data_IF_649292828929
#
_entry.id   IF_649292828929
#
_cell.length_a   1.000
_cell.length_b   1.000
_cell.length_c   1.000
_cell.angle_alpha   90.00
_cell.angle_beta   90.00
_cell.angle_gamma   90.00
#
_symmetry.space_group_name_H-M   'P 1'
#
loop_
_entity.id
_entity.type
_entity.pdbx_description
1 polymer ?
#
# COMPACT_ATOMS: atom_id res chain seq x y z
N UNK A 1 -15.00 -3.69 -63.16
CA UNK A 1 -14.38 -2.95 -61.64
C UNK A 1 -15.29 -4.35 -61.25
N UNK A 2 -14.08 -5.48 -61.20
CA UNK A 2 -15.00 -6.52 -59.67
C UNK A 2 -15.08 -6.03 -58.43
N UNK A 3 -16.06 -5.99 -57.74
CA UNK A 3 -15.52 -5.78 -56.38
C UNK A 3 -15.02 -6.72 -55.72
N UNK A 4 -13.31 -6.23 -55.61
CA UNK A 4 -12.59 -6.85 -54.66
C UNK A 4 -13.56 -7.11 -53.00
N UNK A 5 -14.78 -7.89 -52.76
CA UNK A 5 -14.98 -7.92 -51.28
C UNK A 5 -14.08 -8.84 -50.03
N UNK A 6 -13.35 -9.30 -50.81
CA UNK A 6 -12.14 -9.91 -49.78
C UNK A 6 -11.11 -8.67 -49.66
N UNK A 7 -10.60 -7.25 -49.98
CA UNK A 7 -9.97 -6.67 -50.05
C UNK A 7 -10.29 -5.75 -48.77
N UNK A 8 -11.79 -5.66 -48.63
CA UNK A 8 -12.51 -4.52 -47.34
C UNK A 8 -12.18 -5.61 -46.45
N UNK A 9 -12.88 -6.92 -46.18
CA UNK A 9 -12.50 -8.28 -45.25
C UNK A 9 -11.32 -7.70 -44.19
N UNK A 10 -10.15 -8.14 -45.37
CA UNK A 10 -8.88 -8.01 -45.04
C UNK A 10 -8.42 -6.36 -43.61
N UNK A 11 -9.23 -5.35 -44.67
CA UNK A 11 -8.93 -4.26 -44.05
C UNK A 11 -9.57 -4.03 -42.40
N UNK A 12 -10.79 -4.29 -42.91
CA UNK A 12 -11.65 -4.28 -41.60
C UNK A 12 -11.02 -5.17 -40.40
N UNK A 13 -10.03 -6.61 -40.70
CA UNK A 13 -9.79 -7.26 -39.93
C UNK A 13 -8.49 -6.54 -39.34
N UNK A 14 -7.54 -5.97 -40.00
CA UNK A 14 -6.56 -5.40 -39.76
C UNK A 14 -6.68 -4.25 -38.44
N UNK A 15 -7.93 -3.52 -39.04
CA UNK A 15 -8.11 -2.33 -38.47
C UNK A 15 -8.88 -2.85 -36.82
N UNK A 16 -9.38 -3.58 -36.57
CA UNK A 16 -9.91 -4.57 -35.71
C UNK A 16 -8.62 -4.84 -34.94
N UNK A 17 -7.32 -5.91 -35.47
CA UNK A 17 -6.67 -6.05 -34.56
C UNK A 17 -5.66 -4.97 -33.98
N UNK A 18 -5.86 -3.85 -34.38
CA UNK A 18 -5.05 -2.46 -34.03
C UNK A 18 -5.69 -1.96 -33.16
N UNK A 19 -6.72 -1.87 -33.15
CA UNK A 19 -8.09 -1.67 -32.25
C UNK A 19 -7.72 -2.49 -30.64
N UNK A 20 -7.33 -3.78 -30.95
CA UNK A 20 -7.62 -4.91 -29.39
C UNK A 20 -6.11 -4.17 -28.82
N UNK A 21 -4.75 -4.31 -29.95
CA UNK A 21 -3.66 -4.14 -29.03
C UNK A 21 -3.76 -3.05 -28.50
N UNK A 22 -4.16 -2.07 -29.20
CA UNK A 22 -4.28 -0.17 -28.29
C UNK A 22 -5.28 -0.48 -27.13
N UNK A 23 -6.59 -1.45 -27.01
CA UNK A 23 -7.33 -1.37 -25.61
C UNK A 23 -6.70 -2.37 -24.62
N UNK A 24 -5.94 -3.21 -25.25
CA UNK A 24 -5.78 -4.38 -24.41
C UNK A 24 -4.20 -3.35 -23.71
N UNK A 25 -2.99 -2.72 -24.39
CA UNK A 25 -2.16 -2.19 -23.43
C UNK A 25 -2.65 -0.90 -22.77
N UNK A 26 -3.86 0.21 -22.64
CA UNK A 26 -4.60 0.50 -22.02
C UNK A 26 -4.78 -0.18 -21.03
N UNK A 27 -5.40 -1.34 -21.27
CA UNK A 27 -6.14 -2.03 -19.55
C UNK A 27 -4.58 -1.90 -19.21
N UNK A 28 -3.83 -2.31 -19.85
CA UNK A 28 -2.39 -2.77 -19.22
C UNK A 28 -1.60 -1.89 -18.06
N UNK A 29 -1.73 -0.36 -18.92
CA UNK A 29 -1.12 0.43 -18.22
C UNK A 29 -2.13 1.29 -17.04
N UNK A 30 -3.50 0.62 -17.46
CA UNK A 30 -4.24 1.59 -15.87
C UNK A 30 -4.19 0.50 -14.91
N UNK A 31 -4.41 -0.86 -15.27
CA UNK A 31 -4.31 -1.56 -14.20
C UNK A 31 -2.90 -1.59 -12.92
N UNK A 32 -2.17 -0.79 -14.16
CA UNK A 32 -0.63 -0.77 -13.36
C UNK A 32 -0.95 0.93 -12.25
N UNK A 33 -0.99 1.57 -13.43
CA UNK A 33 -1.21 2.73 -12.19
C UNK A 33 -2.23 2.47 -11.14
N UNK A 34 -3.73 1.61 -11.51
CA UNK A 34 -4.40 2.03 -10.57
C UNK A 34 -3.44 1.18 -9.14
N UNK A 35 -2.52 0.04 -9.37
CA UNK A 35 -1.69 -0.61 -7.87
C UNK A 35 -1.45 0.40 -7.23
N UNK A 36 -0.45 1.04 -8.49
CA UNK A 36 0.74 1.58 -7.78
C UNK A 36 -0.27 3.06 -6.62
N UNK A 37 -0.98 3.41 -7.55
CA UNK A 37 -1.87 4.71 -6.98
C UNK A 37 -2.32 4.21 -5.26
N UNK A 38 -2.95 2.60 -5.43
CA UNK A 38 -3.65 2.26 -4.10
C UNK A 38 -2.42 1.64 -3.16
N UNK A 39 -1.06 1.41 -3.64
CA UNK A 39 -0.50 1.61 -2.90
C UNK A 39 0.66 2.76 -1.93
N UNK A 40 0.86 3.63 -2.72
CA UNK A 40 0.78 5.18 -2.40
C UNK A 40 -0.34 5.93 -1.58
N UNK A 41 -1.79 5.03 -1.56
CA UNK A 41 -2.86 5.73 -0.39
C UNK A 41 -2.61 4.89 0.66
N UNK A 42 -2.15 3.13 0.55
CA UNK A 42 -1.94 2.86 2.09
C UNK A 42 -0.53 3.21 2.72
N UNK A 43 0.53 3.49 1.96
CA UNK A 43 1.35 4.29 2.90
C UNK A 43 0.67 5.87 3.40
N UNK A 44 0.31 6.58 2.77
CA UNK A 44 -0.42 7.77 3.45
C UNK A 44 -1.50 6.91 4.28
N UNK A 45 -2.56 6.30 4.22
CA UNK A 45 -3.17 6.05 5.45
C UNK A 45 -2.49 5.23 6.76
N UNK A 46 -1.20 5.16 6.48
CA UNK A 46 -0.57 4.78 7.83
C UNK A 46 0.26 5.85 8.61
N UNK A 47 0.68 6.63 7.51
CA UNK A 47 1.53 7.99 8.05
C UNK A 47 -0.25 8.99 8.50
N UNK A 48 -1.30 8.71 8.52
CA UNK A 48 -2.40 9.54 9.26
C UNK A 48 -2.82 8.77 10.58
N UNK A 49 -2.42 7.48 10.53
CA UNK A 49 -3.06 6.81 11.95
C UNK A 49 -2.23 7.10 12.63
N UNK A 50 -0.38 6.83 12.22
CA UNK A 50 0.33 7.21 13.24
C UNK A 50 0.28 8.40 13.49
N UNK A 51 0.24 9.38 12.58
CA UNK A 51 -0.08 10.63 13.60
C UNK A 51 -1.85 11.14 14.29
N UNK A 52 -2.02 10.87 14.07
CA UNK A 52 -3.23 10.66 14.77
C UNK A 52 -3.19 9.95 16.27
N UNK A 53 -2.60 8.85 16.27
CA UNK A 53 -1.94 8.13 17.83
C UNK A 53 -1.23 9.09 18.36
N UNK A 54 -0.45 9.59 17.64
CA UNK A 54 0.55 10.68 18.41
C UNK A 54 -0.56 11.72 18.88
N UNK A 55 -1.35 12.41 18.04
CA UNK A 55 -2.08 13.58 18.40
C UNK A 55 -2.81 13.21 19.31
N UNK A 56 -3.54 11.83 19.73
CA UNK A 56 -4.10 11.65 20.70
C UNK A 56 -3.09 11.18 22.06
N UNK A 57 -2.42 10.65 21.92
CA UNK A 57 -0.82 10.66 23.12
C UNK A 57 -0.18 11.92 23.81
N UNK A 58 -0.66 12.85 22.94
CA UNK A 58 -0.16 14.18 23.22
C UNK A 58 -1.42 14.91 23.66
N UNK A 59 -2.59 14.63 23.57
CA UNK A 59 -4.30 15.31 23.81
C UNK A 59 -4.37 14.54 24.87
N UNK A 60 -4.09 13.53 25.15
CA UNK A 60 -4.88 12.71 26.42
C UNK A 60 -3.44 12.02 26.75
N UNK A 61 -2.83 12.36 26.91
CA UNK A 61 -1.71 11.82 28.22
C UNK A 61 -1.84 10.75 29.18
N UNK A 62 -1.69 9.42 28.66
CA UNK A 62 -2.42 8.82 29.94
C UNK A 62 -2.23 9.19 31.21
N UNK A 63 -2.87 9.70 32.30
CA UNK A 63 -2.48 10.00 33.56
C UNK A 63 -1.38 9.06 33.95
N UNK A 64 -0.54 9.12 34.43
CA UNK A 64 0.41 8.32 34.69
C UNK A 64 -0.58 6.93 35.90
N UNK A 65 -0.97 6.15 35.83
CA UNK A 65 -0.92 5.05 36.34
C UNK A 65 0.54 4.70 36.10
N UNK A 66 1.28 4.65 36.98
CA UNK A 66 2.79 3.90 37.09
C UNK A 66 3.73 3.31 35.90
N UNK A 67 4.40 3.62 35.73
CA UNK A 67 4.79 2.99 34.21
C UNK A 67 4.97 1.50 34.38
N UNK A 68 4.62 1.01 33.70
CA UNK A 68 4.21 -0.65 34.01
C UNK A 68 5.75 -1.36 33.79
N UNK A 69 6.19 -0.37 32.77
CA UNK A 69 7.65 -0.85 31.86
C UNK A 69 8.57 -0.01 32.43
N UNK A 70 9.64 0.12 32.84
CA UNK A 70 11.16 0.55 32.90
C UNK A 70 11.77 -0.26 31.41
N UNK A 71 12.45 1.07 30.51
CA UNK A 71 13.50 0.51 29.70
C UNK A 71 14.67 1.02 29.83
N UNK A 72 15.54 0.64 30.09
CA UNK A 72 17.33 1.45 30.50
C UNK A 72 17.45 0.60 29.50
N UNK A 73 18.03 1.63 28.53
CA UNK A 73 19.05 1.78 27.21
C UNK A 73 20.09 1.47 27.69
N UNK A 74 20.65 1.54 28.31
CA UNK A 74 22.32 1.68 28.93
C UNK A 74 22.35 0.47 29.12
N UNK A 75 21.45 -0.61 29.80
CA UNK A 75 22.22 -1.71 30.33
C UNK A 75 20.84 -2.81 29.50
N UNK A 76 20.85 -2.22 28.30
CA UNK A 76 19.38 -3.48 27.15
C UNK A 76 18.41 -3.89 28.15
N UNK A 77 17.82 -3.59 29.12
CA UNK A 77 16.87 -4.15 29.73
C UNK A 77 15.52 -3.20 29.61
N UNK A 78 14.49 -4.18 29.65
CA UNK A 78 13.16 -3.78 29.93
C UNK A 78 12.53 -4.82 31.00
N UNK A 79 11.75 -4.21 31.73
CA UNK A 79 11.63 -4.57 32.90
C UNK A 79 10.10 -4.45 33.58
N UNK A 80 9.33 -4.84 33.31
CA UNK A 80 7.68 -5.02 33.39
C UNK A 80 7.03 -5.30 35.00
N UNK A 81 6.39 -4.82 35.74
CA UNK A 81 6.24 -4.96 37.49
C UNK A 81 4.38 -5.75 37.27
N UNK A 82 3.96 -5.89 35.88
CA UNK A 82 2.70 -6.62 35.91
C UNK A 82 2.92 -8.29 35.63
N UNK A 83 3.72 -9.02 34.89
CA UNK A 83 4.18 -10.30 34.52
C UNK A 83 5.41 -10.14 33.68
N UNK A 84 5.95 -11.50 34.55
CA UNK A 84 7.19 -11.74 33.04
C UNK A 84 7.24 -10.96 31.99
N UNK A 85 8.41 -10.34 31.32
CA UNK A 85 8.92 -10.31 29.99
C UNK A 85 9.94 -10.63 30.18
N UNK A 86 10.83 -11.85 30.45
CA UNK A 86 12.32 -11.85 30.21
C UNK A 86 12.97 -11.83 29.02
N UNK A 87 12.61 -10.57 28.22
CA UNK A 87 14.12 -10.40 27.04
C UNK A 87 15.32 -10.70 27.31
N UNK A 88 15.84 -11.84 27.08
CA UNK A 88 16.85 -12.48 27.06
C UNK A 88 17.76 -12.82 25.75
N UNK A 89 18.88 -11.39 25.73
CA UNK A 89 19.87 -11.48 25.05
C UNK A 89 20.16 -13.01 24.19
N UNK A 90 20.22 -13.09 22.61
CA UNK A 90 20.90 -14.13 22.05
C UNK A 90 22.21 -13.79 21.61
#
# INVERSE_FOLDING_TARGET
MKENKGYILLESLISLAILLIIVSSYVGVTIKMQRESQLRLSTLTSYRDLYTETRRCRLHPVGSAKPQIEISLEQGMALNHQGEIIIAKK
#
